data_IF_808628878702
#
_entry.id   IF_808628878702
#
_cell.length_a   1.000
_cell.length_b   1.000
_cell.length_c   1.000
_cell.angle_alpha   90.00
_cell.angle_beta   90.00
_cell.angle_gamma   90.00
#
_symmetry.space_group_name_H-M   'P 1'
#
loop_
_entity.id
_entity.type
_entity.pdbx_description
1 polymer ?
#
# COMPACT_ATOMS: atom_id res chain seq x y z
N UNK A 1 19.71 14.06 6.61
CA UNK A 1 20.21 15.27 7.52
C UNK A 1 18.96 16.56 8.02
N UNK A 2 17.84 16.18 6.33
CA UNK A 2 16.75 17.39 7.08
C UNK A 2 16.55 17.29 8.25
N UNK A 3 15.73 15.57 8.75
CA UNK A 3 15.01 15.23 9.96
C UNK A 3 15.74 15.95 11.01
N UNK A 4 17.19 15.73 11.03
CA UNK A 4 17.92 16.06 12.21
C UNK A 4 17.70 17.94 12.17
N UNK A 5 17.90 18.56 10.83
CA UNK A 5 17.74 20.13 11.08
C UNK A 5 15.95 20.62 11.64
N UNK A 6 15.10 19.85 11.04
CA UNK A 6 13.96 20.07 11.66
C UNK A 6 13.57 19.68 13.02
N UNK A 7 14.24 18.67 13.42
CA UNK A 7 14.46 18.63 15.51
C UNK A 7 13.17 17.80 15.57
N UNK A 8 13.00 16.65 14.54
CA UNK A 8 11.30 15.86 14.21
C UNK A 8 11.77 15.07 15.54
N UNK A 9 10.54 14.98 16.05
CA UNK A 9 9.97 14.00 17.23
C UNK A 9 10.69 12.34 16.93
N UNK A 10 9.68 12.58 15.75
CA UNK A 10 9.38 11.02 15.23
C UNK A 10 9.59 10.80 13.57
N UNK A 11 10.58 10.40 12.95
CA UNK A 11 10.83 9.99 11.28
C UNK A 11 9.75 8.52 11.34
N UNK A 12 8.40 8.85 10.23
CA UNK A 12 8.58 7.75 9.35
C UNK A 12 8.95 7.35 8.39
N UNK A 13 9.41 6.70 7.82
CA UNK A 13 10.80 6.12 7.25
C UNK A 13 10.47 5.18 5.96
N UNK A 14 9.63 4.93 4.68
CA UNK A 14 9.13 4.55 3.77
C UNK A 14 10.42 3.57 2.96
N UNK A 15 10.87 2.04 2.84
CA UNK A 15 11.94 1.68 2.32
C UNK A 15 11.45 1.58 0.78
N UNK A 16 12.79 1.95 0.16
CA UNK A 16 12.86 2.65 -0.85
C UNK A 16 12.51 0.90 -2.22
N UNK A 17 13.69 0.43 -2.09
CA UNK A 17 13.07 -1.17 -2.27
C UNK A 17 13.95 -2.53 -1.50
N UNK A 18 13.21 -3.30 -1.58
CA UNK A 18 13.11 -4.45 -0.30
C UNK A 18 13.60 -4.06 1.00
N UNK A 19 14.84 -3.74 1.82
CA UNK A 19 14.75 -4.01 2.98
C UNK A 19 16.41 -3.79 3.51
N UNK A 20 16.98 -5.07 3.14
CA UNK A 20 17.98 -5.60 3.94
C UNK A 20 19.61 -4.38 3.55
N UNK A 21 19.48 -4.41 2.14
CA UNK A 21 20.21 -3.55 1.22
C UNK A 21 19.31 -2.19 1.38
N UNK A 22 18.57 -1.93 1.48
CA UNK A 22 17.60 -0.18 1.33
C UNK A 22 18.95 0.57 2.21
N UNK A 23 18.77 1.73 1.22
CA UNK A 23 19.72 3.02 2.04
C UNK A 23 19.07 3.34 3.19
N UNK A 24 18.09 3.46 3.72
CA UNK A 24 17.01 3.66 4.94
C UNK A 24 17.45 2.95 6.00
N UNK A 25 18.03 1.94 5.43
CA UNK A 25 18.47 0.45 6.49
C UNK A 25 19.72 0.88 7.50
N UNK A 26 19.80 2.05 7.62
CA UNK A 26 20.94 2.53 8.27
C UNK A 26 20.44 2.90 9.16
N UNK A 27 18.82 2.99 9.80
CA UNK A 27 18.43 3.16 11.14
C UNK A 27 18.39 1.82 12.02
N UNK A 28 19.39 1.92 12.99
CA UNK A 28 19.80 1.11 14.32
C UNK A 28 18.94 0.62 15.18
N UNK A 29 17.83 1.23 15.56
CA UNK A 29 16.76 1.72 16.69
C UNK A 29 15.69 1.96 16.40
N UNK A 30 15.25 1.70 15.42
CA UNK A 30 13.56 2.11 15.19
C UNK A 30 12.50 1.74 16.51
N UNK A 31 11.82 2.53 16.34
CA UNK A 31 10.84 2.49 17.50
C UNK A 31 9.51 1.51 16.88
N UNK A 32 9.14 1.26 15.81
CA UNK A 32 8.64 0.23 14.81
C UNK A 32 9.25 -0.11 13.53
N UNK A 33 8.98 -1.60 13.12
CA UNK A 33 9.70 -1.70 11.67
C UNK A 33 8.44 -2.41 11.27
N UNK A 34 7.44 -2.20 10.37
CA UNK A 34 6.35 -2.63 9.56
C UNK A 34 6.66 -2.61 8.27
N UNK A 35 6.10 -4.40 8.02
CA UNK A 35 5.77 -4.99 6.54
C UNK A 35 4.38 -4.67 6.06
N UNK A 36 3.95 -4.72 5.21
CA UNK A 36 2.80 -4.40 4.59
C UNK A 36 2.78 -5.82 3.98
N UNK A 37 1.96 -5.83 2.54
CA UNK A 37 1.97 -6.47 1.76
C UNK A 37 2.74 -7.50 1.23
N UNK A 38 3.14 -8.91 0.77
CA UNK A 38 4.59 -8.91 -0.40
C UNK A 38 3.80 -9.37 -1.00
N UNK A 39 4.62 -8.98 -2.13
CA UNK A 39 3.64 -9.22 -4.20
C UNK A 39 4.88 -9.12 -4.73
N UNK A 40 4.60 -9.58 -5.98
CA UNK A 40 5.51 -9.45 -7.05
C UNK A 40 5.91 -8.52 -7.58
N UNK A 41 6.41 -7.81 -7.01
CA UNK A 41 7.98 -6.60 -7.74
C UNK A 41 8.95 -6.59 -7.56
N UNK A 42 9.64 -5.92 -8.17
CA UNK A 42 10.83 -5.46 -8.92
C UNK A 42 11.69 -7.07 -8.61
N UNK A 43 11.62 -7.79 -9.14
CA UNK A 43 12.13 -9.36 -9.16
C UNK A 43 13.22 -9.78 -9.65
N UNK A 44 13.87 -9.19 -10.64
CA UNK A 44 15.07 -8.61 -10.97
C UNK A 44 16.28 -8.40 -9.55
N UNK A 45 15.42 -7.89 -8.88
CA UNK A 45 16.64 -6.67 -7.48
C UNK A 45 16.27 -8.26 -6.44
N UNK A 46 14.44 -8.36 -5.71
CA UNK A 46 14.28 -9.09 -5.21
C UNK A 46 14.03 -10.45 -5.11
N UNK A 47 14.06 -10.90 -6.35
CA UNK A 47 13.76 -12.55 -6.68
C UNK A 47 12.72 -13.01 -7.32
N UNK A 48 12.61 -14.12 -7.64
CA UNK A 48 11.51 -14.53 -7.82
C UNK A 48 10.22 -15.04 -7.73
N UNK A 49 10.72 -15.39 -5.91
CA UNK A 49 9.27 -15.90 -5.12
C UNK A 49 8.73 -15.38 -4.17
N UNK A 50 7.75 -15.39 -3.70
CA UNK A 50 7.34 -14.47 -1.98
C UNK A 50 8.33 -14.82 -1.44
N UNK A 51 8.44 -15.69 -0.85
CA UNK A 51 9.76 -16.01 -0.12
C UNK A 51 10.75 -15.58 -0.11
N UNK A 52 11.61 -15.32 -1.11
CA UNK A 52 12.90 -14.37 -1.45
C UNK A 52 12.16 -13.04 -0.92
N UNK A 53 11.27 -12.67 -2.07
CA UNK A 53 10.81 -10.90 -1.83
C UNK A 53 10.70 -10.54 -0.37
N UNK A 54 9.99 -11.67 0.43
CA UNK A 54 9.84 -11.35 2.21
C UNK A 54 11.01 -11.48 2.77
N UNK A 55 12.34 -12.26 1.91
CA UNK A 55 13.42 -12.18 2.84
C UNK A 55 14.08 -11.24 2.71
N UNK A 56 13.97 -10.49 1.52
CA UNK A 56 14.66 -9.21 1.55
C UNK A 56 14.25 -7.97 2.50
N UNK A 57 12.81 -8.15 2.37
CA UNK A 57 11.68 -6.82 2.95
C UNK A 57 11.90 -7.31 4.63
N UNK A 58 12.36 -8.74 5.17
CA UNK A 58 12.58 -8.99 6.77
C UNK A 58 14.21 -8.25 7.01
N UNK A 59 14.55 -7.78 5.95
CA UNK A 59 15.71 -6.96 6.44
C UNK A 59 16.27 -6.25 7.00
N UNK A 60 15.02 -5.43 7.08
CA UNK A 60 14.31 -4.29 8.09
C UNK A 60 14.23 -4.38 9.86
N UNK A 61 14.56 -5.68 9.68
CA UNK A 61 13.84 -6.20 11.19
C UNK A 61 14.99 -6.17 12.49
N UNK A 62 14.86 -5.70 13.24
CA UNK A 62 15.73 -4.80 14.46
C UNK A 62 15.03 -5.99 15.51
N UNK A 63 16.66 -6.32 16.05
CA UNK A 63 16.52 -7.11 17.41
C UNK A 63 15.92 -5.40 18.45
N UNK A 64 14.98 -5.94 19.79
CA UNK A 64 14.76 -4.96 20.28
C UNK A 64 13.44 -4.14 19.57
N UNK A 65 12.90 -4.04 18.82
CA UNK A 65 12.42 -3.25 18.05
C UNK A 65 11.04 -4.41 17.42
N UNK A 66 9.77 -4.37 18.16
CA UNK A 66 8.56 -4.84 18.17
C UNK A 66 8.34 -5.21 15.87
N UNK A 67 7.70 -5.66 15.68
CA UNK A 67 8.05 -6.14 13.94
C UNK A 67 6.24 -5.79 13.63
N UNK A 68 5.43 -4.93 13.19
CA UNK A 68 4.10 -5.52 12.73
C UNK A 68 4.00 -5.98 10.81
N UNK A 69 3.32 -7.24 10.77
CA UNK A 69 3.38 -7.80 9.43
C UNK A 69 2.02 -7.58 9.45
N UNK A 70 1.94 -7.07 8.30
CA UNK A 70 0.57 -6.84 7.43
C UNK A 70 0.72 -7.72 6.76
N UNK A 71 1.26 -9.07 6.23
CA UNK A 71 1.30 -10.07 5.46
C UNK A 71 0.52 -11.15 6.30
N UNK A 72 -0.46 -11.90 5.53
CA UNK A 72 -1.40 -12.84 5.71
C UNK A 72 -1.51 -14.30 4.87
N UNK A 73 -0.71 -14.46 3.44
CA UNK A 73 -0.38 -15.28 2.95
C UNK A 73 0.55 -16.18 3.47
N UNK A 74 0.46 -18.05 3.78
CA UNK A 74 1.03 -18.25 4.41
C UNK A 74 2.88 -18.58 3.72
N UNK A 75 2.81 -18.52 2.67
CA UNK A 75 4.20 -18.85 1.98
C UNK A 75 5.26 -17.54 2.78
N UNK A 76 4.80 -16.26 2.06
CA UNK A 76 5.70 -15.13 2.79
C UNK A 76 5.66 -15.11 4.30
N UNK A 77 4.83 -15.40 4.58
CA UNK A 77 4.59 -15.37 6.40
C UNK A 77 5.60 -15.87 6.89
N UNK A 78 5.42 -16.96 6.57
CA UNK A 78 6.11 -18.21 7.37
C UNK A 78 8.00 -17.92 7.28
N UNK A 79 8.16 -17.00 6.15
CA UNK A 79 9.80 -16.51 6.24
C UNK A 79 10.26 -15.01 7.53
N UNK A 80 9.00 -14.55 6.93
CA UNK A 80 8.87 -13.00 7.92
C UNK A 80 9.30 -13.50 9.42
N UNK A 81 8.16 -14.70 9.92
CA UNK A 81 8.17 -14.95 11.56
C UNK A 81 9.50 -15.69 11.36
N UNK A 82 9.84 -16.42 10.52
CA UNK A 82 11.14 -17.15 10.86
C UNK A 82 12.52 -15.93 10.62
N UNK A 83 12.61 -15.11 10.29
CA UNK A 83 13.31 -13.99 10.46
C UNK A 83 13.32 -13.24 12.03
N UNK A 84 11.98 -12.83 11.48
CA UNK A 84 12.02 -11.98 13.04
C UNK A 84 12.30 -12.63 14.28
N UNK A 85 12.26 -13.99 14.12
CA UNK A 85 12.64 -15.11 15.96
C UNK A 85 14.31 -14.95 15.60
N UNK A 86 14.87 -14.94 14.05
CA UNK A 86 16.29 -14.92 14.11
C UNK A 86 16.81 -13.41 14.35
N UNK A 87 15.78 -12.29 14.02
CA UNK A 87 16.50 -11.28 14.62
C UNK A 87 15.94 -10.58 16.10
N UNK A 88 15.16 -11.22 16.73
CA UNK A 88 15.03 -11.07 18.09
C UNK A 88 13.67 -9.72 18.40
N UNK A 89 13.15 -10.05 17.02
CA UNK A 89 12.24 -8.93 16.88
C UNK A 89 10.86 -9.55 17.20
N UNK A 90 10.35 -8.69 18.05
CA UNK A 90 8.40 -9.30 18.36
C UNK A 90 7.76 -9.45 17.34
N UNK A 91 7.17 -10.03 16.65
CA UNK A 91 6.44 -9.98 15.63
C UNK A 91 4.44 -9.97 16.09
N UNK A 92 3.59 -9.16 15.66
CA UNK A 92 2.32 -8.88 15.91
C UNK A 92 2.11 -9.39 14.54
N UNK A 93 1.32 -10.08 14.14
CA UNK A 93 0.82 -10.58 12.88
C UNK A 93 -0.66 -9.50 12.22
N UNK A 94 -1.01 -9.80 11.12
CA UNK A 94 -1.73 -9.04 10.43
C UNK A 94 -2.65 -8.63 11.17
N UNK A 95 -3.25 -7.57 11.51
CA UNK A 95 -4.51 -6.93 12.03
C UNK A 95 -5.38 -7.52 11.32
N UNK A 96 -7.15 -7.67 11.74
CA UNK A 96 -7.88 -7.90 10.59
C UNK A 96 -8.48 -6.54 9.63
N UNK A 97 -8.43 -6.97 9.12
CA UNK A 97 -9.40 -5.62 7.83
C UNK A 97 -10.33 -4.49 8.96
N UNK A 98 -10.01 -3.39 8.69
CA UNK A 98 -11.70 -2.41 8.96
C UNK A 98 -12.40 -3.06 8.62
N UNK A 99 -13.83 -3.29 9.05
CA UNK A 99 -15.19 -3.45 8.56
C UNK A 99 -15.43 -1.94 7.99
N UNK A 100 -15.59 -1.62 6.97
CA UNK A 100 -16.67 -1.45 5.81
C UNK A 100 -17.81 -1.17 6.45
N UNK A 101 -18.51 0.34 6.49
CA UNK A 101 -19.72 0.98 6.97
C UNK A 101 -20.06 1.38 5.95
N UNK A 102 -19.82 1.64 5.02
CA UNK A 102 -20.28 2.88 4.02
C UNK A 102 -19.22 3.56 2.67
N UNK A 103 -19.18 4.09 1.53
CA UNK A 103 -18.74 4.29 0.59
C UNK A 103 -19.01 5.76 0.12
N UNK A 104 -18.33 7.17 0.14
CA UNK A 104 -18.76 8.03 -0.57
C UNK A 104 -17.65 8.20 -2.13
N UNK A 105 -17.98 7.95 -2.81
CA UNK A 105 -17.59 7.78 -4.52
C UNK A 105 -17.20 8.77 -4.76
N UNK A 106 -18.18 10.03 -4.71
CA UNK A 106 -18.08 11.42 -4.79
C UNK A 106 -16.79 12.30 -4.12
N UNK A 107 -16.41 12.25 -2.89
CA UNK A 107 -15.57 12.63 -2.03
C UNK A 107 -13.79 11.39 -2.36
N UNK A 108 -13.88 10.44 -2.88
CA UNK A 108 -12.92 9.30 -2.91
C UNK A 108 -12.72 8.89 -1.57
N UNK A 109 -14.02 8.37 -0.46
CA UNK A 109 -13.35 8.23 0.53
C UNK A 109 -14.50 7.50 1.38
N UNK A 110 -14.32 6.46 2.79
CA UNK A 110 -15.04 5.78 2.97
C UNK A 110 -15.00 5.29 4.89
N UNK A 111 -16.22 5.33 5.15
CA UNK A 111 -15.98 5.01 6.41
C UNK A 111 -16.17 3.71 6.99
N UNK A 112 -15.31 3.36 7.82
CA UNK A 112 -15.10 1.56 8.43
C UNK A 112 -15.32 1.87 9.81
N UNK A 113 -14.86 0.51 10.57
CA UNK A 113 -15.22 0.50 12.04
C UNK A 113 -14.01 -0.57 12.32
N UNK A 114 -13.37 -0.20 13.48
CA UNK A 114 -12.12 -1.35 13.98
C UNK A 114 -12.40 -2.36 14.67
N UNK A 115 -12.34 -3.67 15.41
CA UNK A 115 -12.95 -5.06 15.84
C UNK A 115 -13.42 -4.12 17.43
N UNK A 116 -12.53 -3.28 18.10
CA UNK A 116 -12.71 -2.21 19.21
C UNK A 116 -14.15 -1.38 18.78
N UNK A 117 -14.56 -1.07 17.96
CA UNK A 117 -15.58 -0.47 17.43
C UNK A 117 -15.74 1.30 17.60
N UNK A 118 -14.45 1.19 17.30
CA UNK A 118 -14.38 2.97 16.83
C UNK A 118 -14.99 3.03 15.40
N UNK A 119 -15.43 3.94 15.52
CA UNK A 119 -15.54 4.71 13.89
C UNK A 119 -14.56 5.53 13.27
N UNK A 120 -14.05 5.42 12.02
CA UNK A 120 -13.08 5.74 10.87
C UNK A 120 -13.22 6.40 10.01
N UNK A 121 -13.17 7.54 9.75
CA UNK A 121 -12.86 8.06 8.18
C UNK A 121 -11.97 7.94 7.42
N UNK A 122 -11.59 7.05 6.47
CA UNK A 122 -10.02 6.32 5.42
C UNK A 122 -10.77 7.69 4.10
N UNK A 123 -9.48 8.37 3.94
CA UNK A 123 -9.42 9.36 2.99
C UNK A 123 -9.46 8.29 1.62
N UNK A 124 -9.45 7.17 1.32
CA UNK A 124 -9.19 6.17 0.17
C UNK A 124 -10.53 5.44 0.02
N UNK A 125 -10.42 5.04 -1.18
CA UNK A 125 -11.36 3.78 -1.32
C UNK A 125 -10.52 2.38 -1.86
N UNK A 126 -11.28 1.19 -1.37
CA UNK A 126 -11.12 0.21 -1.28
C UNK A 126 -10.51 -0.74 -0.48
N UNK A 127 -10.46 -2.28 -0.22
CA UNK A 127 -10.15 -2.77 0.00
C UNK A 127 -8.59 -2.88 1.09
N UNK A 128 -7.73 -2.78 0.02
CA UNK A 128 -6.21 -2.50 0.56
C UNK A 128 -5.94 -1.31 1.33
N UNK A 129 -7.29 -0.32 0.97
CA UNK A 129 -6.91 0.88 2.03
C UNK A 129 -7.50 0.30 3.09
N UNK A 130 -9.02 -0.11 3.36
CA UNK A 130 -8.68 -0.51 4.74
C UNK A 130 -7.80 -1.06 5.80
N UNK A 131 -6.96 -2.84 4.79
CA UNK A 131 -5.77 -2.89 5.74
C UNK A 131 -4.98 -2.23 5.95
N UNK A 132 -4.70 -1.18 4.79
CA UNK A 132 -3.56 0.01 5.42
C UNK A 132 -3.66 0.52 6.82
N UNK A 133 -4.93 1.21 6.81
CA UNK A 133 -5.46 1.74 8.28
C UNK A 133 -5.79 0.87 9.24
N UNK A 134 -6.15 -0.55 8.93
CA UNK A 134 -6.18 -1.46 10.08
C UNK A 134 -4.68 -1.53 10.89
N UNK A 135 -3.66 -1.62 9.56
CA UNK A 135 -1.98 -1.97 9.85
C UNK A 135 -1.73 -0.24 10.80
N UNK A 136 -2.03 0.93 10.21
CA UNK A 136 -1.63 1.97 11.17
C UNK A 136 -2.52 1.87 11.98
N UNK A 137 -4.06 1.90 12.43
CA UNK A 137 -4.66 1.24 14.08
C UNK A 137 -3.17 0.33 14.96
N UNK A 138 -3.07 -0.76 14.20
CA UNK A 138 -2.45 -1.62 14.98
C UNK A 138 -0.84 -0.94 15.52
N UNK A 139 -0.20 0.00 14.47
CA UNK A 139 1.28 0.62 14.70
C UNK A 139 1.15 1.86 15.84
N UNK A 140 0.03 2.41 16.05
CA UNK A 140 -0.05 3.31 16.89
C UNK A 140 -0.77 2.46 18.45
N UNK A 141 -1.33 1.67 18.20
CA UNK A 141 -1.43 0.88 19.59
C UNK A 141 -0.20 0.14 19.92
N UNK A 142 0.32 0.05 19.41
CA UNK A 142 1.77 -1.35 19.24
C UNK A 142 2.98 0.13 20.05
N UNK A 143 2.69 0.98 20.01
CA UNK A 143 3.80 2.60 20.08
C UNK A 143 3.01 3.43 21.24
N UNK A 144 1.77 3.41 21.46
CA UNK A 144 1.39 4.36 22.18
C UNK A 144 1.31 3.70 23.82
N UNK A 145 1.91 4.09 24.40
CA UNK A 145 2.22 3.63 26.44
C UNK A 145 2.85 2.77 26.29
N UNK A 146 4.15 2.66 25.26
CA UNK A 146 5.39 2.10 25.70
C UNK A 146 6.66 2.39 25.23
N UNK A 147 6.70 3.11 24.03
CA UNK A 147 7.62 3.69 23.30
C UNK A 147 7.09 5.75 23.06
N UNK A 148 6.17 5.92 22.67
CA UNK A 148 6.06 7.19 22.90
C UNK A 148 4.22 7.30 23.37
N UNK A 149 4.09 8.30 24.01
CA UNK A 149 2.31 8.43 24.57
C UNK A 149 1.84 9.47 23.63
N UNK A 150 0.41 9.68 23.04
CA UNK A 150 -0.08 10.45 22.86
C UNK A 150 -1.74 10.10 22.70
N UNK A 151 -1.99 10.97 22.77
CA UNK A 151 -4.01 10.74 22.76
C UNK A 151 -4.04 10.02 21.69
N UNK A 152 -4.49 9.27 21.70
CA UNK A 152 -5.05 7.84 20.76
C UNK A 152 -6.47 8.24 19.94
N UNK A 153 -7.20 8.99 20.57
CA UNK A 153 -8.11 9.24 19.90
C UNK A 153 -7.77 10.43 18.66
N UNK A 154 -7.06 11.50 19.33
CA UNK A 154 -6.44 12.50 18.35
C UNK A 154 -5.64 11.48 16.77
N UNK A 155 -5.03 10.62 17.35
CA UNK A 155 -4.19 9.97 16.72
C UNK A 155 -4.94 9.20 15.36
N UNK A 156 -6.29 8.42 15.85
CA UNK A 156 -7.25 7.85 15.40
C UNK A 156 -8.35 8.50 13.86
N UNK A 157 -8.59 9.97 14.67
CA UNK A 157 -8.56 11.43 13.94
C UNK A 157 -7.82 11.37 12.79
N UNK A 158 -6.66 11.59 13.09
CA UNK A 158 -5.95 11.80 12.12
C UNK A 158 -5.89 11.03 11.08
N UNK A 159 -6.51 9.66 10.76
CA UNK A 159 -6.48 9.10 9.96
C UNK A 159 -6.98 9.79 8.42
N UNK A 160 -8.11 10.07 9.04
CA UNK A 160 -8.72 11.18 8.19
C UNK A 160 -8.14 12.36 7.34
N UNK A 161 -7.26 12.55 7.49
CA UNK A 161 -6.04 13.80 6.92
C UNK A 161 -5.14 13.08 5.92
N UNK A 162 -5.17 11.78 5.98
CA UNK A 162 -4.25 11.09 5.29
C UNK A 162 -4.65 11.36 3.66
N UNK A 163 -3.45 12.15 2.72
CA UNK A 163 -3.43 12.55 1.69
C UNK A 163 -2.48 11.63 0.62
N UNK A 164 -2.91 10.66 0.02
CA UNK A 164 -2.40 9.69 -0.81
C UNK A 164 -3.04 9.85 -2.45
N UNK A 165 -1.90 10.65 -2.97
CA UNK A 165 -2.48 10.73 -4.23
C UNK A 165 -2.30 9.33 -5.32
N UNK A 166 -3.00 9.68 -6.35
CA UNK A 166 -3.16 8.44 -7.66
C UNK A 166 -3.45 7.01 -6.70
N UNK A 167 -3.89 6.96 -5.75
CA UNK A 167 -4.39 5.10 -5.02
C UNK A 167 -6.50 5.32 -5.53
N UNK A 168 -6.59 5.13 -6.42
CA UNK A 168 -8.26 4.99 -6.59
C UNK A 168 -8.64 6.21 -6.67
N UNK A 169 -7.59 7.76 -7.01
CA UNK A 169 -8.31 8.85 -6.73
C UNK A 169 -9.22 9.00 -7.36
N UNK A 170 -10.65 9.97 -6.89
CA UNK A 170 -11.21 10.48 -7.83
C UNK A 170 -11.33 12.07 -8.17
N UNK A 171 -11.35 12.10 -9.04
CA UNK A 171 -11.34 13.29 -9.51
C UNK A 171 -12.74 14.19 -10.33
N UNK A 172 -13.03 15.31 -9.90
CA UNK A 172 -14.36 15.83 -10.62
C UNK A 172 -13.78 17.16 -11.32
N UNK A 173 -13.62 16.60 -12.82
CA UNK A 173 -12.97 17.87 -13.93
C UNK A 173 -14.35 18.66 -14.09
N UNK A 174 -15.35 18.82 -13.60
CA UNK A 174 -16.36 19.76 -14.02
C UNK A 174 -17.32 19.16 -15.26
N UNK A 175 -18.69 19.53 -15.46
CA UNK A 175 -19.73 19.25 -16.48
C UNK A 175 -19.89 17.98 -16.58
N UNK A 176 -19.80 17.33 -15.63
CA UNK A 176 -20.17 15.45 -15.24
C UNK A 176 -18.86 14.23 -15.90
N UNK A 177 -17.79 15.07 -15.55
CA UNK A 177 -16.39 14.63 -15.89
C UNK A 177 -15.83 14.01 -14.71
N UNK A 178 -15.42 12.77 -14.59
CA UNK A 178 -14.52 12.08 -13.68
C UNK A 178 -13.62 11.44 -14.14
N UNK A 179 -12.81 11.80 -13.56
CA UNK A 179 -11.09 10.60 -13.95
C UNK A 179 -11.11 10.06 -12.78
N UNK A 180 -10.55 9.12 -12.81
CA UNK A 180 -10.13 8.27 -11.50
C UNK A 180 -8.63 7.58 -11.77
N UNK A 181 -7.66 8.51 -10.60
CA UNK A 181 -6.10 8.12 -11.18
C UNK A 181 -6.02 6.74 -10.09
N UNK A 182 -5.19 5.84 -10.87
CA UNK A 182 -4.44 4.97 -10.00
C UNK A 182 -3.00 4.33 -10.23
N UNK A 183 -1.93 4.30 -9.74
CA UNK A 183 -0.56 3.69 -9.72
C UNK A 183 -0.65 2.43 -10.06
N UNK A 184 -1.43 1.82 -9.91
CA UNK A 184 -0.99 -0.01 -9.93
C UNK A 184 -0.50 -0.15 -10.89
N UNK A 185 1.03 -0.70 -11.07
CA UNK A 185 1.92 -1.18 -11.82
C UNK A 185 2.70 -2.50 -11.45
N UNK A 186 2.06 -3.65 -10.71
CA UNK A 186 1.69 -4.87 -10.71
C UNK A 186 0.56 -5.49 -10.26
N UNK A 187 0.31 -6.91 -10.51
CA UNK A 187 -0.49 -7.77 -10.43
C UNK A 187 -1.50 -7.49 -9.44
N UNK A 188 -0.98 -7.29 -7.91
CA UNK A 188 -1.97 -6.95 -6.87
C UNK A 188 -1.92 -5.74 -6.34
N UNK A 189 -1.50 -4.61 -7.00
CA UNK A 189 -1.95 -3.81 -6.74
C UNK A 189 -3.11 -3.09 -7.93
N UNK A 190 -2.85 -3.84 -9.04
CA UNK A 190 -4.07 -3.95 -10.39
C UNK A 190 -5.10 -4.70 -9.77
N UNK A 191 -5.03 -5.89 -9.66
CA UNK A 191 -6.10 -6.68 -8.87
C UNK A 191 -6.88 -5.87 -7.72
N UNK A 192 -5.87 -5.10 -6.85
CA UNK A 192 -6.97 -4.53 -5.91
C UNK A 192 -7.71 -3.13 -6.62
N UNK A 193 -7.33 -2.65 -7.46
CA UNK A 193 -7.47 -1.67 -7.82
C UNK A 193 -9.24 -2.56 -8.77
N UNK A 194 -9.14 -3.19 -9.79
CA UNK A 194 -9.90 -3.98 -10.35
C UNK A 194 -11.24 -4.07 -9.14
N UNK A 195 -10.85 -4.81 -8.24
CA UNK A 195 -11.75 -5.02 -7.40
C UNK A 195 -12.64 -3.78 -6.84
N UNK A 196 -11.81 -2.53 -6.58
CA UNK A 196 -12.65 -1.29 -6.36
C UNK A 196 -13.70 -0.42 -7.25
N UNK A 197 -13.13 -1.01 -8.77
CA UNK A 197 -13.35 -0.95 -9.81
C UNK A 197 -14.85 -1.28 -9.90
N UNK A 198 -14.59 -2.78 -9.69
CA UNK A 198 -15.87 -3.30 -10.24
C UNK A 198 -16.94 -2.88 -8.86
N UNK A 199 -16.39 -2.38 -8.28
CA UNK A 199 -18.16 -2.38 -6.87
C UNK A 199 -18.40 -0.67 -7.31
N UNK A 200 -17.27 0.21 -8.22
CA UNK A 200 -17.71 1.09 -8.15
C UNK A 200 -19.00 1.47 -9.02
N UNK A 201 -19.77 3.28 -8.81
CA UNK A 201 -20.46 3.43 -10.12
C UNK A 201 -20.33 3.68 -11.30
N UNK A 202 -18.91 4.04 -11.19
CA UNK A 202 -18.21 4.36 -12.39
C UNK A 202 -17.39 2.99 -13.29
N UNK A 203 -17.90 1.92 -13.04
CA UNK A 203 -17.52 0.34 -14.30
C UNK A 203 -18.53 0.29 -14.97
N UNK A 204 -19.67 0.99 -14.81
CA UNK A 204 -20.83 1.22 -15.50
C UNK A 204 -21.34 2.23 -16.81
N UNK A 205 -20.66 3.12 -16.46
CA UNK A 205 -20.70 4.08 -17.57
C UNK A 205 -19.73 4.22 -19.18
N UNK A 206 -19.16 3.11 -19.21
CA UNK A 206 -18.93 2.80 -20.83
C UNK A 206 -17.33 3.35 -20.36
N UNK A 207 -16.55 3.49 -19.19
CA UNK A 207 -15.23 3.78 -19.13
C UNK A 207 -14.41 3.86 -20.66
N UNK A 208 -13.65 5.34 -20.64
CA UNK A 208 -12.34 5.36 -21.20
C UNK A 208 -11.15 4.82 -20.75
N UNK A 209 -10.03 3.92 -20.71
CA UNK A 209 -9.28 3.35 -19.80
C UNK A 209 -7.87 4.22 -20.75
N UNK A 210 -7.13 4.99 -20.20
CA UNK A 210 -6.07 5.20 -20.37
C UNK A 210 -4.64 4.49 -19.49
N UNK A 211 -3.59 3.78 -20.35
CA UNK A 211 -3.05 2.79 -19.40
C UNK A 211 -1.53 2.97 -19.93
N UNK A 212 -0.39 2.89 -19.23
CA UNK A 212 0.61 3.35 -19.60
C UNK A 212 1.54 2.47 -18.53
N UNK A 213 2.72 1.74 -18.89
CA UNK A 213 3.28 0.42 -18.62
C UNK A 213 4.57 0.99 -18.59
N UNK A 214 5.65 0.19 -17.69
CA UNK A 214 7.17 0.34 -17.43
C UNK A 214 7.45 -0.96 -18.18
N UNK A 215 8.25 -1.20 -19.28
CA UNK A 215 8.59 -2.47 -20.15
C UNK A 215 9.74 -3.06 -18.91
N UNK A 216 9.99 -2.96 -17.51
CA UNK A 216 10.35 -3.67 -16.67
C UNK A 216 9.26 -4.48 -15.85
N UNK A 217 8.34 -4.49 -15.93
CA UNK A 217 7.04 -4.69 -15.74
C UNK A 217 6.51 -5.71 -16.41
N UNK A 218 5.37 -7.22 -15.94
CA UNK A 218 4.64 -8.06 -16.53
C UNK A 218 3.92 -7.29 -17.13
N UNK A 219 4.23 -6.58 -18.09
CA UNK A 219 2.96 -5.61 -18.71
C UNK A 219 2.09 -6.97 -19.54
N UNK A 220 2.30 -7.69 -19.76
CA UNK A 220 1.22 -8.83 -20.78
C UNK A 220 0.33 -9.37 -19.59
N UNK A 221 0.55 -10.01 -18.66
CA UNK A 221 -0.29 -9.63 -17.08
C UNK A 221 -1.46 -8.87 -16.96
N UNK A 222 -0.57 -7.11 -16.79
CA UNK A 222 -1.22 -6.41 -16.64
C UNK A 222 -2.42 -6.18 -17.12
N UNK A 223 -2.11 -6.19 -18.55
CA UNK A 223 -2.97 -5.53 -19.80
C UNK A 223 -3.82 -7.12 -19.96
N UNK A 224 -3.71 -8.10 -19.33
CA UNK A 224 -5.16 -9.29 -19.17
C UNK A 224 -5.85 -8.84 -18.32
N UNK A 225 -5.55 -8.32 -17.18
CA UNK A 225 -5.90 -8.14 -15.95
C UNK A 225 -6.78 -6.50 -15.90
N UNK A 226 -6.12 -5.78 -17.08
CA UNK A 226 -7.09 -4.70 -17.41
C UNK A 226 -7.73 -4.98 -17.82
N UNK A 227 -7.88 -5.27 -19.22
CA UNK A 227 -8.85 -5.59 -20.37
C UNK A 227 -10.36 -5.59 -19.82
N UNK A 228 -10.69 -6.96 -18.97
CA UNK A 228 -11.94 -6.43 -18.00
C UNK A 228 -12.60 -5.02 -17.68
N UNK A 229 -11.97 -4.18 -17.52
CA UNK A 229 -12.12 -3.25 -17.15
C UNK A 229 -13.14 -1.68 -17.71
N UNK A 230 -12.81 -2.07 -19.23
CA UNK A 230 -13.72 -1.33 -20.30
C UNK A 230 -13.59 -1.81 -21.51
N UNK A 231 -14.70 -1.22 -22.12
CA UNK A 231 -14.40 -1.66 -23.86
C UNK A 231 -13.61 -1.00 -24.53
N UNK A 232 -13.15 0.03 -24.28
CA UNK A 232 -12.36 1.06 -24.99
C UNK A 232 -10.77 1.63 -23.77
N UNK A 233 -9.50 1.65 -24.71
CA UNK A 233 -8.51 1.53 -24.06
C UNK A 233 -7.98 2.77 -25.05
N UNK A 234 -6.90 3.20 -24.47
CA UNK A 234 -5.50 4.66 -25.48
C UNK A 234 -4.69 3.93 -24.34
N UNK A 235 -3.69 3.05 -24.93
CA UNK A 235 -2.48 2.88 -24.76
C UNK A 235 -1.38 4.34 -24.58
N UNK A 236 -0.70 4.58 -24.00
CA UNK A 236 0.36 5.22 -23.77
C UNK A 236 1.69 5.16 -23.04
N UNK A 237 2.96 5.76 -23.65
CA UNK A 237 3.98 6.20 -22.85
C UNK A 237 4.27 6.65 -21.91
N UNK A 238 4.54 6.21 -20.77
CA UNK A 238 4.75 7.22 -19.54
C UNK A 238 6.03 7.93 -19.64
N UNK A 239 6.39 9.01 -18.85
CA UNK A 239 7.39 9.73 -19.80
C UNK A 239 8.60 9.73 -18.75
N UNK A 240 8.93 8.44 -19.10
CA UNK A 240 9.91 7.48 -18.89
C UNK A 240 10.94 6.96 -19.58
N UNK A 241 12.57 6.77 -19.61
CA UNK A 241 13.37 6.09 -20.44
C UNK A 241 12.97 4.42 -20.24
N UNK A 242 12.19 4.00 -19.47
CA UNK A 242 11.81 2.74 -18.90
C UNK A 242 10.55 2.00 -19.72
N UNK A 243 9.53 3.46 -19.80
CA UNK A 243 8.60 2.78 -20.68
C UNK A 243 7.96 1.76 -21.02
N UNK A 244 7.24 0.83 -21.47
CA UNK A 244 6.78 0.32 -22.47
C UNK A 244 6.22 1.11 -23.72
N UNK A 245 6.47 1.29 -24.96
CA UNK A 245 6.47 1.80 -26.08
C UNK A 245 4.84 1.18 -26.23
N UNK A 246 3.87 2.46 -26.59
CA UNK A 246 2.82 2.51 -26.65
C UNK A 246 2.08 1.69 -27.61
N UNK A 247 2.65 1.35 -29.08
CA UNK A 247 2.18 0.44 -30.14
C UNK A 247 1.95 -0.99 -30.03
N UNK A 248 3.46 -1.24 -28.66
CA UNK A 248 3.32 -2.72 -28.25
C UNK A 248 2.46 -2.87 -27.31
N UNK A 249 2.02 -1.96 -26.49
CA UNK A 249 1.09 -1.97 -25.59
C UNK A 249 -0.47 -2.42 -25.96
N UNK A 250 -0.58 -1.73 -27.13
CA UNK A 250 -1.71 -1.85 -27.99
C UNK A 250 -2.14 -3.15 -28.45
#
# INVERSE_FOLDING_TARGET
>A
MHFRQERVDVAVVETGLGGALDATNVLREPLLTVVTSIGYDHQQHLGDTLELIAGEKAGILKAGAPFLCGEDDPAPLRVLAARSRKAGARMRGAPAPLKRIREDWGRGTQEAVTAGGTRLRVPLLGDAALRNAALVVAALEELNGRRLSFDMAAALAGIADALWPARFQVLDLGGGRRVVLDGAHNEAALSAFSQTWRRSPFSAQDPLVVIGVLADKDWERLADLAAPLAARFIATAPPSPRALDAERLA
#
